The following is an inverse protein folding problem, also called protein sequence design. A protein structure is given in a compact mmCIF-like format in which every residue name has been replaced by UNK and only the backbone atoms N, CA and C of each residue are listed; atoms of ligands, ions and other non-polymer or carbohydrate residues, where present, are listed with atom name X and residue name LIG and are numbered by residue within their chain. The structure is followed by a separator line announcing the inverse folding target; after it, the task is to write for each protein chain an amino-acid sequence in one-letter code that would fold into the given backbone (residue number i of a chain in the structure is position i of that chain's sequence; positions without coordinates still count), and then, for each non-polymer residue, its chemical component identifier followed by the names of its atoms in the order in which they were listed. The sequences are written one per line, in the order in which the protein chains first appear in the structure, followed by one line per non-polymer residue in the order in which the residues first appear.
data_IF_642334393191
#
_entry.id   IF_642334393191
#
_cell.length_a   1.000
_cell.length_b   1.000
_cell.length_c   1.000
_cell.angle_alpha   90.00
_cell.angle_beta   90.00
_cell.angle_gamma   90.00
#
_symmetry.space_group_name_H-M   'P 1'
#
loop_
_entity.id
_entity.type
_entity.pdbx_description
1 polymer ?
#
# COMPACT_ATOMS: atom_id res chain seq x y z
N UNK A 1 27.69 -25.93 -39.13
CA UNK A 1 27.48 -24.54 -39.04
C UNK A 1 27.87 -24.18 -37.64
N UNK A 2 29.15 -23.17 -37.49
CA UNK A 2 29.60 -22.57 -36.06
C UNK A 2 28.22 -21.49 -36.44
N UNK A 3 27.41 -21.39 -35.27
CA UNK A 3 26.81 -20.16 -35.18
C UNK A 3 27.74 -19.13 -34.38
N UNK A 4 27.75 -18.01 -35.43
CA UNK A 4 28.36 -16.97 -35.15
C UNK A 4 27.54 -15.79 -34.37
N UNK A 5 28.10 -15.87 -33.18
CA UNK A 5 27.12 -14.99 -31.71
C UNK A 5 26.49 -13.34 -32.53
N UNK A 6 25.69 -13.33 -32.20
CA UNK A 6 24.60 -12.11 -32.57
C UNK A 6 25.71 -11.00 -32.41
N UNK A 7 25.56 -10.12 -33.37
CA UNK A 7 26.26 -8.62 -32.53
C UNK A 7 25.57 -8.13 -31.46
N UNK A 8 26.20 -7.04 -30.76
CA UNK A 8 25.52 -6.42 -29.48
C UNK A 8 24.14 -5.09 -30.11
N UNK A 9 24.68 -4.80 -31.10
CA UNK A 9 23.90 -3.74 -31.68
C UNK A 9 23.03 -4.18 -33.13
N UNK A 10 21.70 -4.10 -32.80
CA UNK A 10 20.87 -4.03 -34.17
C UNK A 10 21.22 -3.93 -34.95
N UNK A 11 20.43 -3.96 -36.38
CA UNK A 11 20.90 -3.61 -37.96
C UNK A 11 19.56 -3.69 -38.26
N UNK A 12 19.22 -3.09 -39.59
CA UNK A 12 18.37 -3.08 -40.27
C UNK A 12 17.57 -4.76 -40.27
N UNK A 13 18.43 -5.39 -40.29
CA UNK A 13 17.79 -6.97 -40.69
C UNK A 13 17.54 -8.10 -39.57
N UNK A 14 18.33 -7.26 -38.42
CA UNK A 14 18.50 -8.40 -37.06
C UNK A 14 18.16 -7.94 -36.05
N UNK A 15 17.91 -8.23 -34.40
CA UNK A 15 17.76 -7.86 -33.33
C UNK A 15 19.12 -8.31 -32.77
N UNK A 16 20.19 -7.15 -32.14
CA UNK A 16 21.81 -7.54 -31.46
C UNK A 16 21.08 -8.32 -30.01
N UNK A 17 22.19 -8.96 -29.70
CA UNK A 17 22.05 -9.95 -28.27
C UNK A 17 21.90 -8.64 -27.10
N UNK A 18 21.94 -7.79 -26.91
CA UNK A 18 21.45 -6.80 -25.91
C UNK A 18 19.75 -6.54 -26.01
N UNK A 19 19.34 -6.47 -27.05
CA UNK A 19 17.76 -6.18 -27.49
C UNK A 19 17.07 -7.50 -26.48
N UNK A 20 17.93 -8.53 -26.88
CA UNK A 20 17.35 -9.89 -26.86
C UNK A 20 17.20 -10.77 -25.69
N UNK A 21 17.99 -9.92 -24.67
CA UNK A 21 18.55 -9.74 -23.37
C UNK A 21 17.91 -9.31 -22.30
N UNK A 22 17.61 -7.86 -22.97
CA UNK A 22 16.26 -7.73 -22.12
C UNK A 22 14.99 -8.02 -22.82
N UNK A 23 14.84 -8.51 -23.90
CA UNK A 23 13.58 -8.77 -24.24
C UNK A 23 12.83 -9.90 -23.47
N UNK A 24 13.64 -10.84 -23.21
CA UNK A 24 13.47 -12.32 -22.20
C UNK A 24 13.74 -11.65 -20.91
N UNK A 25 14.33 -11.22 -20.73
CA UNK A 25 14.58 -10.75 -18.98
C UNK A 25 13.36 -9.91 -18.94
N UNK A 26 12.92 -9.18 -19.48
CA UNK A 26 11.38 -8.66 -19.32
C UNK A 26 10.49 -9.67 -19.15
N UNK A 27 10.43 -10.31 -20.28
CA UNK A 27 9.44 -11.51 -20.51
C UNK A 27 9.20 -12.31 -19.46
N UNK A 28 10.41 -13.12 -18.80
CA UNK A 28 11.06 -13.27 -17.29
C UNK A 28 9.97 -12.86 -16.00
N UNK A 29 10.69 -11.57 -15.92
CA UNK A 29 10.15 -10.60 -14.85
C UNK A 29 8.60 -10.54 -14.64
N UNK A 30 7.89 -10.39 -15.85
CA UNK A 30 6.53 -10.16 -16.08
C UNK A 30 5.48 -11.20 -16.06
N UNK A 31 6.19 -12.27 -16.53
CA UNK A 31 5.55 -13.68 -16.40
C UNK A 31 5.69 -13.77 -15.14
N UNK A 32 6.86 -13.59 -13.89
CA UNK A 32 6.64 -14.08 -12.55
C UNK A 32 5.87 -13.31 -11.76
N UNK A 33 5.64 -11.66 -12.54
CA UNK A 33 4.71 -10.93 -11.83
C UNK A 33 3.59 -10.80 -11.54
N UNK A 34 3.07 -11.12 -12.70
CA UNK A 34 1.92 -11.47 -13.13
C UNK A 34 0.81 -12.59 -11.93
N UNK A 35 1.10 -13.71 -11.97
CA UNK A 35 1.15 -14.81 -11.47
C UNK A 35 1.01 -14.00 -9.44
N UNK A 36 2.03 -13.60 -9.37
CA UNK A 36 2.23 -13.63 -8.28
C UNK A 36 0.91 -12.55 -7.51
N UNK A 37 1.11 -11.31 -8.45
CA UNK A 37 0.26 -10.21 -8.11
C UNK A 37 -1.25 -10.56 -8.00
N UNK A 38 -2.01 -11.93 -9.11
CA UNK A 38 -3.31 -12.42 -9.02
C UNK A 38 -3.07 -13.31 -7.36
N UNK A 39 -2.13 -14.17 -7.28
CA UNK A 39 -2.03 -14.92 -6.38
C UNK A 39 -2.67 -14.33 -4.91
N UNK A 40 -1.68 -13.49 -4.65
CA UNK A 40 -1.45 -12.33 -3.82
C UNK A 40 -2.80 -11.55 -3.85
N UNK A 41 -3.33 -11.16 -4.74
CA UNK A 41 -4.10 -10.50 -4.27
C UNK A 41 -5.73 -11.29 -3.68
N UNK A 42 -5.94 -12.82 -4.05
CA UNK A 42 -7.14 -13.64 -4.00
C UNK A 42 -6.42 -14.27 -2.63
N UNK A 43 -5.44 -14.04 -1.94
CA UNK A 43 -4.99 -15.31 -1.04
C UNK A 43 -5.49 -14.81 0.24
N UNK A 44 -5.37 -16.11 1.23
CA UNK A 44 -6.54 -15.92 2.34
C UNK A 44 -5.89 -14.98 3.28
N UNK A 45 -6.56 -14.25 4.45
CA UNK A 45 -5.98 -13.29 5.54
C UNK A 45 -6.87 -13.32 6.91
N UNK A 46 -7.21 -14.47 6.89
CA UNK A 46 -8.24 -15.13 8.25
C UNK A 46 -6.87 -15.87 9.08
N UNK A 47 -6.00 -15.93 9.21
CA UNK A 47 -5.22 -16.62 9.78
C UNK A 47 -3.77 -15.59 9.67
N UNK A 48 -2.75 -16.20 11.05
CA UNK A 48 -1.57 -15.31 10.41
C UNK A 48 -0.49 -16.15 9.76
N UNK A 49 -0.47 -17.28 9.54
CA UNK A 49 0.30 -17.73 8.23
C UNK A 49 -0.53 -17.66 7.04
N UNK A 50 -1.79 -17.36 7.18
CA UNK A 50 -2.16 -17.12 5.81
C UNK A 50 -2.03 -15.18 5.44
N UNK A 51 -2.09 -14.48 6.59
CA UNK A 51 -1.49 -13.03 6.09
C UNK A 51 0.39 -13.21 5.90
N UNK A 52 0.86 -13.36 6.79
CA UNK A 52 2.37 -14.15 6.30
C UNK A 52 3.21 -14.17 4.98
N UNK A 53 1.60 -15.37 4.55
CA UNK A 53 2.15 -15.69 3.21
C UNK A 53 1.45 -14.50 2.24
N UNK A 54 0.30 -13.93 2.32
CA UNK A 54 0.07 -13.17 1.76
C UNK A 54 0.84 -11.69 1.49
N UNK A 55 1.15 -11.57 2.45
CA UNK A 55 2.68 -10.35 2.75
C UNK A 55 3.96 -10.79 2.13
N UNK A 56 4.33 -11.95 2.18
CA UNK A 56 5.39 -12.49 1.17
C UNK A 56 5.14 -12.53 -0.04
N UNK A 57 4.28 -12.79 -0.64
CA UNK A 57 3.61 -12.90 -2.45
C UNK A 57 3.74 -11.52 -2.59
N UNK A 58 3.12 -10.45 -1.82
CA UNK A 58 2.91 -8.41 -2.47
C UNK A 58 4.53 -8.37 -2.01
N UNK A 59 5.33 -8.66 -1.37
CA UNK A 59 6.53 -7.96 -1.04
C UNK A 59 7.43 -8.68 -2.73
N UNK A 60 7.35 -10.22 -2.35
CA UNK A 60 7.91 -10.81 -3.89
C UNK A 60 7.44 -9.90 -5.31
N UNK A 61 5.97 -9.99 -4.96
CA UNK A 61 5.76 -9.11 -6.43
C UNK A 61 5.64 -7.89 -6.97
N UNK A 62 5.86 -6.82 -5.51
CA UNK A 62 6.53 -5.56 -6.17
C UNK A 62 7.72 -5.33 -5.73
N UNK A 63 8.48 -6.43 -5.65
CA UNK A 63 10.32 -6.41 -5.45
C UNK A 63 10.14 -6.91 -6.76
N UNK A 64 10.09 -7.71 -7.78
CA UNK A 64 9.89 -8.04 -9.30
C UNK A 64 9.15 -7.30 -9.95
N UNK A 65 8.27 -6.76 -9.59
CA UNK A 65 7.06 -5.44 -10.33
C UNK A 65 8.64 -4.39 -10.23
N UNK A 66 9.20 -3.43 -9.83
CA UNK A 66 10.19 -3.15 -9.46
C UNK A 66 11.32 -3.45 -10.23
N UNK A 67 11.99 -4.30 -10.37
CA UNK A 67 13.11 -4.87 -11.03
C UNK A 67 12.69 -4.63 -12.73
N UNK A 68 11.24 -5.10 -13.02
CA UNK A 68 10.96 -5.25 -14.12
C UNK A 68 10.56 -3.33 -14.94
N UNK A 69 10.12 -2.55 -14.24
CA UNK A 69 10.37 -1.35 -14.36
C UNK A 69 12.17 -0.85 -14.28
N UNK A 70 12.62 -0.90 -14.03
CA UNK A 70 14.13 -0.74 -14.19
C UNK A 70 14.52 -1.36 -15.46
N UNK A 71 14.32 -2.55 -15.70
CA UNK A 71 14.57 -3.75 -16.92
C UNK A 71 14.38 -2.83 -18.14
N UNK A 72 12.39 -2.65 -17.48
CA UNK A 72 11.73 -1.71 -19.14
C UNK A 72 12.20 -0.41 -19.55
N UNK A 73 12.58 0.60 -18.64
CA UNK A 73 13.19 1.75 -18.86
C UNK A 73 14.67 1.74 -19.42
N UNK A 74 15.88 0.61 -18.46
CA UNK A 74 16.69 0.52 -19.18
C UNK A 74 16.68 0.24 -20.82
N UNK A 75 15.80 -1.17 -20.94
CA UNK A 75 15.06 -0.93 -22.51
C UNK A 75 14.83 -0.41 -23.28
N UNK A 76 13.85 0.43 -23.24
CA UNK A 76 13.60 1.90 -23.96
C UNK A 76 14.43 2.45 -24.42
N UNK A 77 15.69 2.96 -23.34
CA UNK A 77 16.40 3.61 -23.72
C UNK A 77 17.69 3.11 -24.30
N UNK A 78 17.50 1.97 -24.30
CA UNK A 78 18.59 1.16 -25.00
C UNK A 78 17.70 1.28 -26.76
N UNK A 79 16.63 0.70 -26.70
CA UNK A 79 15.68 0.71 -27.97
C UNK A 79 15.91 2.59 -28.45
N UNK A 80 15.88 3.57 -27.94
CA UNK A 80 15.90 4.37 -28.27
C UNK A 80 16.90 5.30 -29.40
N UNK A 81 18.38 3.64 -29.21
CA UNK A 81 19.50 4.44 -29.74
C UNK A 81 19.69 3.57 -30.66
N UNK A 82 18.93 2.38 -31.14
CA UNK A 82 19.30 1.28 -31.98
C UNK A 82 18.22 1.63 -32.99
N UNK A 83 18.80 1.14 -34.34
CA UNK A 83 17.90 0.59 -35.39
C UNK A 83 16.93 -0.58 -35.30
N UNK A 84 15.73 -0.03 -35.72
CA UNK A 84 14.54 -1.20 -35.64
C UNK A 84 14.76 -1.80 -36.76
N UNK A 85 14.76 -3.22 -36.88
CA UNK A 85 14.69 -4.27 -37.63
C UNK A 85 13.02 -4.46 -38.62
N UNK A 86 13.21 -4.07 -39.88
CA UNK A 86 11.99 -4.15 -40.40
C UNK A 86 11.20 -5.93 -40.75
N UNK A 87 9.55 -4.74 -40.44
CA UNK A 87 9.14 -6.08 -40.42
C UNK A 87 9.03 -7.43 -41.44
N UNK A 88 8.55 -8.33 -41.24
CA UNK A 88 8.64 -9.52 -42.45
C UNK A 88 8.09 -9.67 -43.38
N UNK A 89 6.64 -8.92 -42.98
CA UNK A 89 5.24 -9.16 -43.94
C UNK A 89 4.82 -7.66 -43.85
N UNK A 90 5.24 -6.56 -44.38
CA UNK A 90 4.98 -5.08 -44.51
C UNK A 90 3.44 -5.22 -45.51
N UNK A 91 3.43 -6.07 -46.33
CA UNK A 91 2.84 -6.04 -46.92
C UNK A 91 1.11 -6.29 -46.36
N UNK A 92 1.22 -7.39 -45.37
CA UNK A 92 0.24 -7.68 -44.78
C UNK A 92 -0.30 -6.29 -43.61
N UNK A 93 -0.84 -5.35 -44.20
CA UNK A 93 -1.07 -4.22 -43.15
C UNK A 93 -1.87 -4.05 -42.27
N UNK A 94 -3.00 -5.14 -41.79
CA UNK A 94 -3.67 -5.36 -40.60
C UNK A 94 -2.94 -5.73 -39.92
N UNK A 95 -2.18 -7.05 -39.98
CA UNK A 95 -1.65 -7.97 -39.50
C UNK A 95 -0.48 -7.16 -38.51
N UNK A 96 0.66 -6.12 -39.58
CA UNK A 96 1.61 -5.15 -39.08
C UNK A 96 0.91 -4.32 -38.33
N UNK A 97 -0.26 -3.59 -38.68
CA UNK A 97 -0.98 -2.73 -37.61
C UNK A 97 -1.30 -3.40 -36.31
N UNK A 98 -1.64 -4.50 -35.99
CA UNK A 98 -2.19 -5.22 -35.06
C UNK A 98 -0.43 -5.30 -34.15
N UNK A 99 0.19 -6.21 -34.70
CA UNK A 99 1.08 -6.00 -34.04
C UNK A 99 2.15 -4.86 -33.41
N UNK A 100 2.38 -4.17 -34.26
CA UNK A 100 3.09 -2.21 -33.68
C UNK A 100 1.93 -2.18 -32.49
N UNK A 101 0.74 -2.18 -33.02
CA UNK A 101 -1.10 -1.59 -31.28
C UNK A 101 -0.01 -2.46 -30.49
N UNK A 102 0.14 -4.14 -30.68
CA UNK A 102 0.28 -4.67 -29.30
C UNK A 102 1.64 -4.10 -28.68
N UNK A 103 2.45 -3.83 -29.54
CA UNK A 103 4.23 -3.56 -29.22
C UNK A 103 3.58 -2.17 -28.17
N UNK A 104 3.08 -1.14 -28.88
CA UNK A 104 3.25 -0.13 -28.15
C UNK A 104 2.12 -0.24 -26.67
N UNK A 105 1.59 -0.95 -26.82
CA UNK A 105 0.76 -1.26 -25.42
C UNK A 105 1.56 -2.06 -24.75
N UNK A 106 2.38 -2.82 -24.83
CA UNK A 106 3.12 -3.10 -23.90
C UNK A 106 4.28 -1.88 -23.94
N UNK A 107 4.68 -1.51 -24.40
CA UNK A 107 6.21 -0.89 -24.17
C UNK A 107 5.12 0.47 -23.23
N UNK A 108 4.09 0.65 -23.40
CA UNK A 108 3.48 2.07 -22.37
C UNK A 108 3.17 1.00 -20.69
N UNK A 109 2.51 -0.07 -20.77
CA UNK A 109 2.15 -1.01 -19.99
C UNK A 109 3.61 -1.51 -18.95
N UNK A 110 4.55 -1.43 -19.65
CA UNK A 110 6.08 -1.63 -19.06
C UNK A 110 6.66 -0.92 -18.31
N UNK A 111 5.59 0.39 -18.29
CA UNK A 111 6.21 1.99 -17.47
C UNK A 111 4.91 2.17 -16.25
N UNK A 112 3.42 2.22 -17.38
CA UNK A 112 2.78 2.92 -16.35
C UNK A 112 2.26 1.71 -15.13
N UNK A 113 2.46 0.46 -15.48
CA UNK A 113 1.54 -0.92 -14.42
C UNK A 113 2.47 -0.72 -13.80
N UNK A 114 3.83 -0.80 -13.38
CA UNK A 114 4.74 -0.87 -11.85
C UNK A 114 4.81 0.56 -11.27
N UNK A 115 4.83 1.52 -11.86
CA UNK A 115 4.84 2.90 -11.89
C UNK A 115 3.08 3.49 -10.67
N UNK A 116 2.03 2.99 -11.34
CA UNK A 116 1.41 3.17 -10.60
C UNK A 116 0.85 2.28 -9.55
N UNK A 117 1.75 0.63 -9.56
CA UNK A 117 1.59 0.12 -8.32
C UNK A 117 2.60 0.52 -7.28
N UNK A 118 3.44 1.02 -7.46
CA UNK A 118 4.72 1.86 -6.40
C UNK A 118 4.17 3.10 -6.11
N UNK A 119 3.23 4.02 -6.72
CA UNK A 119 2.63 4.81 -6.88
C UNK A 119 1.51 4.40 -5.52
N UNK A 120 0.60 3.59 -5.43
CA UNK A 120 -0.11 3.01 -4.77
C UNK A 120 0.49 2.99 -3.12
N UNK A 121 1.95 1.90 -3.27
CA UNK A 121 2.75 1.71 -2.49
C UNK A 121 3.45 2.09 -1.71
N UNK A 122 3.95 3.80 -2.10
CA UNK A 122 3.85 4.80 -1.66
C UNK A 122 3.02 5.48 -0.90
N UNK A 123 1.77 5.41 -1.39
CA UNK A 123 0.64 6.23 -0.56
C UNK A 123 0.21 5.41 0.33
N UNK A 124 0.47 3.86 0.90
CA UNK A 124 -0.11 3.35 1.65
C UNK A 124 0.56 3.42 2.59
N UNK A 125 0.41 3.02 3.97
CA UNK A 125 0.77 2.59 4.94
C UNK A 125 1.23 0.96 5.40
N UNK A 126 2.33 0.82 5.97
CA UNK A 126 2.19 -0.37 6.60
C UNK A 126 2.34 -2.20 6.03
N UNK A 127 1.97 -1.97 4.91
CA UNK A 127 1.49 -3.36 4.33
C UNK A 127 3.19 -3.83 2.95
N UNK A 128 3.78 -5.11 3.31
CA UNK A 128 4.19 -5.82 2.31
C UNK A 128 5.53 -4.94 1.51
N UNK A 129 7.22 -5.31 2.46
CA UNK A 129 7.95 -4.10 2.07
C UNK A 129 8.76 -4.60 0.15
N UNK A 130 8.68 -3.62 -0.22
CA UNK A 130 9.87 -3.49 -1.11
C UNK A 130 11.20 -3.91 -0.97
N UNK A 131 11.91 -5.26 -1.44
CA UNK A 131 12.60 -5.39 -0.70
C UNK A 131 14.50 -4.83 -1.85
N UNK A 132 14.04 -3.52 -2.49
CA UNK A 132 15.07 -2.93 -3.10
C UNK A 132 15.49 -1.72 -2.01
N UNK A 133 16.34 -1.39 -1.67
CA UNK A 133 16.85 -0.31 -0.90
C UNK A 133 16.14 0.88 -1.11
N UNK A 134 15.99 1.27 -2.46
CA UNK A 134 15.11 2.33 -3.16
C UNK A 134 14.34 2.21 -3.65
N UNK A 135 13.32 1.35 -3.00
CA UNK A 135 12.01 1.28 -3.06
C UNK A 135 10.64 1.18 -2.14
N UNK A 136 10.67 2.27 -1.36
CA UNK A 136 9.79 1.82 0.01
C UNK A 136 8.84 3.14 -0.75
N UNK A 137 9.10 4.66 -0.35
CA UNK A 137 9.14 5.40 -0.78
C UNK A 137 9.20 6.54 -1.93
N UNK A 138 8.24 7.32 -2.85
CA UNK A 138 8.26 8.11 -3.57
C UNK A 138 8.23 9.87 -2.65
N UNK A 139 8.98 10.76 -3.42
CA UNK A 139 9.19 12.03 -2.91
C UNK A 139 7.81 12.83 -3.43
N UNK A 140 7.18 13.40 -2.63
CA UNK A 140 6.11 14.44 -2.77
C UNK A 140 4.89 13.17 -3.36
N UNK A 141 4.85 11.89 -2.82
CA UNK A 141 3.62 11.02 -2.55
C UNK A 141 3.30 11.25 -1.21
N UNK A 142 1.67 11.63 -0.93
CA UNK A 142 1.10 11.83 0.19
C UNK A 142 0.83 10.61 0.73
N UNK A 143 0.84 10.00 2.33
CA UNK A 143 -0.04 8.86 2.73
C UNK A 143 -1.83 9.59 2.92
N UNK A 144 -2.09 8.61 1.88
CA UNK A 144 -3.39 9.04 1.83
C UNK A 144 -3.93 8.14 1.06
N UNK A 145 -5.60 7.55 1.69
CA UNK A 145 -6.33 6.49 1.40
C UNK A 145 -7.16 6.47 -0.23
N UNK A 146 -7.50 7.74 -0.36
CA UNK A 146 -7.53 8.41 -1.53
C UNK A 146 -6.68 8.66 -3.01
N UNK A 147 -5.76 8.53 -2.54
CA UNK A 147 -4.25 8.21 -3.84
C UNK A 147 -3.97 7.12 -3.70
N UNK A 148 -4.36 6.31 -2.35
CA UNK A 148 -3.80 5.04 -2.42
C UNK A 148 -5.08 4.03 -3.48
N UNK A 149 -6.12 4.94 -3.72
CA UNK A 149 -7.09 4.04 -4.44
C UNK A 149 -7.41 4.60 -5.31
N UNK A 150 -6.85 5.89 -5.98
CA UNK A 150 -6.64 5.89 -6.87
C UNK A 150 -5.71 5.51 -8.10
N UNK A 151 -4.74 5.37 -7.32
CA UNK A 151 -3.59 4.64 -8.04
C UNK A 151 -3.28 3.32 -7.90
N UNK A 152 -4.26 2.56 -7.38
CA UNK A 152 -4.69 0.95 -7.07
C UNK A 152 -5.70 0.96 -8.61
N UNK A 153 -6.92 1.54 -8.56
CA UNK A 153 -7.51 1.40 -9.73
C UNK A 153 -7.01 1.22 -11.28
N UNK A 154 -6.05 2.18 -11.22
CA UNK A 154 -5.04 2.50 -12.39
C UNK A 154 -4.43 1.20 -12.56
N UNK A 155 -3.74 0.58 -11.60
CA UNK A 155 -2.91 -0.91 -11.33
C UNK A 155 -3.65 -2.05 -11.72
N UNK A 156 -4.56 -2.03 -10.95
CA UNK A 156 -5.52 -2.74 -11.73
C UNK A 156 -6.49 -3.06 -13.16
N UNK A 157 -6.68 -2.26 -13.49
CA UNK A 157 -7.49 -1.29 -15.51
C UNK A 157 -6.12 -1.54 -15.87
N UNK A 158 -4.75 -1.03 -15.65
CA UNK A 158 -3.45 -1.25 -16.87
C UNK A 158 -2.80 -2.88 -16.92
N UNK A 159 -3.09 -3.48 -15.83
CA UNK A 159 -2.75 -4.99 -15.55
C UNK A 159 -3.39 -5.98 -16.44
N UNK A 160 -4.74 -5.40 -16.63
CA UNK A 160 -5.73 -6.23 -17.30
C UNK A 160 -4.93 -5.84 -19.04
N UNK A 161 -4.90 -4.56 -19.17
CA UNK A 161 -4.57 -4.24 -20.47
C UNK A 161 -3.26 -4.98 -21.07
N UNK A 162 -2.50 -5.09 -20.07
CA UNK A 162 -1.09 -5.57 -19.79
C UNK A 162 -1.15 -6.97 -20.24
N UNK A 163 -2.02 -7.84 -19.52
CA UNK A 163 -2.37 -8.91 -19.85
C UNK A 163 -2.79 -9.41 -21.02
N UNK A 164 -4.10 -8.93 -21.52
CA UNK A 164 -4.54 -8.95 -23.04
C UNK A 164 -3.31 -8.96 -23.97
N UNK A 165 -2.24 -7.76 -24.15
CA UNK A 165 -1.45 -7.50 -24.66
C UNK A 165 -0.62 -8.62 -24.72
N UNK A 166 0.11 -9.05 -23.44
CA UNK A 166 1.14 -10.08 -23.43
C UNK A 166 0.50 -11.57 -24.03
N UNK A 167 -1.18 -11.50 -23.95
CA UNK A 167 -1.30 -13.12 -24.38
C UNK A 167 -1.34 -12.87 -26.19
N UNK A 168 -2.05 -11.48 -26.53
CA UNK A 168 -1.93 -11.39 -28.08
C UNK A 168 -0.72 -11.85 -28.55
N UNK A 169 0.15 -10.91 -28.24
CA UNK A 169 1.72 -11.22 -28.49
C UNK A 169 2.26 -12.55 -28.38
N UNK A 170 2.13 -13.29 -27.53
CA UNK A 170 2.52 -14.67 -27.62
C UNK A 170 1.66 -15.28 -28.58
N UNK A 171 -0.17 -14.97 -28.63
CA UNK A 171 -0.47 -15.80 -29.58
C UNK A 171 -0.21 -15.44 -31.20
N UNK A 172 0.46 -13.75 -31.18
CA UNK A 172 0.57 -13.86 -32.16
C UNK A 172 2.22 -14.61 -32.74
N UNK A 173 3.13 -14.67 -31.77
CA UNK A 173 4.35 -15.23 -32.22
C UNK A 173 3.98 -16.87 -32.06
N UNK A 174 3.23 -17.52 -31.76
CA UNK A 174 2.99 -18.79 -31.92
C UNK A 174 2.64 -19.10 -32.99
N UNK A 175 1.19 -17.88 -33.55
CA UNK A 175 0.66 -18.05 -35.28
C UNK A 175 2.05 -17.90 -36.15
N UNK A 176 2.74 -17.26 -35.76
CA UNK A 176 3.80 -16.67 -37.08
C UNK A 176 4.98 -18.03 -37.04
N UNK A 177 5.09 -18.60 -35.83
CA UNK A 177 5.75 -20.20 -35.87
C UNK A 177 5.26 -21.54 -36.34
N UNK A 178 3.74 -21.50 -35.92
CA UNK A 178 3.17 -22.62 -36.14
C UNK A 178 2.61 -22.61 -37.32
N UNK A 179 1.75 -21.51 -37.87
CA UNK A 179 0.88 -21.19 -38.85
C UNK A 179 1.10 -21.01 -40.38
N UNK A 180 2.45 -19.81 -40.31
CA UNK A 180 2.80 -19.09 -41.05
C UNK A 180 4.14 -19.12 -41.37
N UNK A 181 5.34 -20.25 -40.18
CA UNK A 181 6.00 -21.12 -40.48
C UNK A 181 7.49 -19.68 -40.79
N UNK A 182 7.27 -18.75 -40.07
CA UNK A 182 7.98 -17.87 -40.36
C UNK A 182 9.38 -17.29 -39.52
N UNK A 183 9.94 -16.19 -39.99
CA UNK A 183 11.43 -15.99 -38.68
C UNK A 183 11.26 -15.44 -37.69
N UNK A 184 9.92 -14.88 -37.29
CA UNK A 184 9.50 -14.03 -36.53
C UNK A 184 10.50 -14.40 -34.95
N UNK A 185 9.51 -15.51 -34.50
CA UNK A 185 10.08 -15.84 -33.66
C UNK A 185 11.88 -15.97 -33.12
N UNK A 186 12.24 -16.86 -34.03
CA UNK A 186 13.51 -16.71 -34.30
C UNK A 186 15.09 -15.67 -34.62
N UNK A 187 13.89 -14.46 -35.21
CA UNK A 187 14.58 -13.20 -34.71
C UNK A 187 14.69 -12.71 -33.11
N UNK A 188 14.33 -13.16 -32.45
CA UNK A 188 14.20 -12.72 -30.82
C UNK A 188 14.87 -14.30 -29.96
N UNK A 189 15.37 -15.54 -30.64
CA UNK A 189 15.84 -16.30 -29.47
C UNK A 189 17.40 -16.18 -30.04
N UNK A 190 18.21 -16.51 -29.11
CA UNK A 190 19.86 -16.80 -29.22
C UNK A 190 20.20 -17.09 -30.41
N UNK A 191 21.38 -16.61 -30.68
CA UNK A 191 21.86 -16.83 -31.96
C UNK A 191 21.27 -15.61 -33.10
N UNK A 192 22.05 -15.52 -34.57
CA UNK A 192 22.22 -14.46 -35.81
C UNK A 192 21.14 -14.79 -36.27
N UNK A 193 20.02 -14.08 -36.67
CA UNK A 193 19.36 -14.51 -37.88
C UNK A 193 18.78 -13.02 -38.05
N UNK A 194 19.85 -12.85 -39.69
CA UNK A 194 19.15 -11.59 -40.31
C UNK A 194 17.57 -12.07 -41.02
N UNK A 195 16.69 -11.13 -41.20
CA UNK A 195 15.59 -11.19 -42.41
C UNK A 195 14.99 -10.13 -42.07
N UNK A 196 14.32 -9.59 -43.47
CA UNK A 196 13.10 -8.31 -43.28
C UNK A 196 13.81 -7.92 -44.58
N UNK A 197 12.57 -6.59 -45.02
CA UNK A 197 13.36 -5.82 -46.14
C UNK A 197 14.28 -4.50 -45.51
N UNK A 198 14.38 -3.82 -46.68
CA UNK A 198 15.13 -2.66 -46.06
C UNK A 198 14.07 -1.62 -45.15
N UNK A 199 14.20 -1.27 -44.52
CA UNK A 199 13.41 -0.37 -42.97
C UNK A 199 12.55 0.65 -43.82
N UNK A 200 11.26 0.20 -44.11
CA UNK A 200 10.28 1.07 -44.66
C UNK A 200 10.06 1.97 -43.65
N UNK A 201 9.19 3.19 -44.13
CA UNK A 201 8.34 4.51 -43.15
C UNK A 201 7.58 3.77 -42.19
N UNK A 202 7.66 4.31 -40.77
CA UNK A 202 6.53 3.45 -40.15
C UNK A 202 5.08 4.61 -40.00
N UNK A 203 3.74 3.70 -40.42
CA UNK A 203 2.72 4.55 -39.87
C UNK A 203 2.46 4.53 -38.29
N UNK A 204 2.06 5.94 -37.63
CA UNK A 204 2.23 6.07 -36.23
C UNK A 204 0.60 6.00 -36.10
N UNK A 205 -0.01 5.73 -36.57
CA UNK A 205 -1.51 5.23 -36.13
C UNK A 205 -1.73 4.42 -35.42
N UNK A 206 -1.00 3.02 -35.01
CA UNK A 206 -0.66 2.26 -33.93
C UNK A 206 -0.52 2.78 -32.15
N UNK A 207 0.29 3.79 -32.67
CA UNK A 207 0.62 4.09 -31.20
C UNK A 207 -0.33 5.24 -30.77
N UNK A 208 -1.33 6.38 -31.68
CA UNK A 208 -2.39 7.05 -31.56
C UNK A 208 -3.30 5.83 -30.55
N UNK A 209 -3.44 4.82 -31.61
CA UNK A 209 -4.58 3.90 -31.02
C UNK A 209 -4.37 3.16 -29.37
N UNK A 210 -3.07 3.15 -29.44
CA UNK A 210 -2.21 2.85 -27.93
C UNK A 210 -2.24 3.67 -27.02
N UNK A 211 -2.40 5.36 -27.08
CA UNK A 211 -2.50 6.23 -26.48
C UNK A 211 -4.41 6.55 -26.10
N UNK A 212 -4.99 6.16 -27.04
CA UNK A 212 -6.22 5.77 -26.54
C UNK A 212 -6.69 5.33 -26.01
N UNK A 213 -6.34 3.89 -25.95
CA UNK A 213 -6.96 2.64 -24.74
C UNK A 213 -6.51 3.01 -23.44
N UNK A 214 -5.33 3.92 -23.54
CA UNK A 214 -4.75 4.10 -22.08
C UNK A 214 -5.58 5.19 -21.62
N UNK A 215 -5.78 6.38 -22.33
CA UNK A 215 -6.57 7.11 -22.02
C UNK A 215 -8.23 6.89 -21.68
N UNK A 216 -8.57 5.98 -22.24
CA UNK A 216 -9.59 5.12 -21.85
C UNK A 216 -9.70 4.35 -20.26
N UNK A 217 -8.52 3.31 -20.29
CA UNK A 217 -7.89 2.78 -19.59
C UNK A 217 -7.86 3.55 -18.17
N UNK A 218 -7.27 4.75 -18.29
CA UNK A 218 -7.13 5.89 -17.20
C UNK A 218 -8.42 6.65 -16.72
N UNK A 219 -9.00 6.53 -17.40
CA UNK A 219 -10.65 7.16 -17.02
C UNK A 219 -10.88 6.22 -16.32
N UNK A 220 -11.69 4.49 -16.98
CA UNK A 220 -12.26 3.48 -16.40
C UNK A 220 -10.89 3.07 -14.61
N UNK A 221 -10.05 3.06 -14.59
CA UNK A 221 -9.06 2.72 -13.39
C UNK A 221 -9.25 4.15 -12.09
N UNK A 222 -9.34 5.39 -12.91
CA UNK A 222 -9.29 6.37 -12.09
C UNK A 222 -11.08 6.40 -11.31
N UNK A 223 -12.18 6.33 -12.37
CA UNK A 223 -13.68 5.51 -11.83
C UNK A 223 -13.62 4.59 -10.96
N UNK A 224 -12.95 3.28 -11.37
CA UNK A 224 -13.07 2.04 -9.96
C UNK A 224 -12.15 2.43 -9.13
N UNK A 225 -10.68 3.10 -9.25
CA UNK A 225 -10.60 3.39 -7.87
C UNK A 225 -10.97 3.99 -6.68
N UNK A 226 -11.77 5.04 -7.52
CA UNK A 226 -12.68 6.21 -6.47
C UNK A 226 -13.74 5.62 -6.15
N UNK A 227 -14.10 4.66 -6.98
CA UNK A 227 -15.89 4.26 -6.67
C UNK A 227 -15.94 2.82 -5.16
N UNK A 228 -14.67 2.18 -5.91
CA UNK A 228 -14.12 1.32 -4.61
C UNK A 228 -13.41 2.24 -3.45
N UNK A 229 -13.28 3.36 -3.32
CA UNK A 229 -12.98 4.02 -2.08
C UNK A 229 -14.62 4.62 -1.65
N UNK A 230 -15.73 4.87 -2.20
CA UNK A 230 -16.31 5.00 -1.67
C UNK A 230 -17.52 4.14 -1.81
N UNK A 231 -17.21 2.82 -2.15
CA UNK A 231 -18.39 1.67 -1.99
C UNK A 231 -17.15 0.65 -1.18
N UNK A 232 -16.06 0.70 -0.45
CA UNK A 232 -16.11 0.47 0.70
C UNK A 232 -16.45 0.79 1.78
N UNK A 233 -17.13 0.09 2.38
CA UNK A 233 -18.51 -0.07 3.32
C UNK A 233 -17.83 1.76 3.49
N UNK A 234 -18.38 3.01 3.98
CA UNK A 234 -18.18 3.98 4.13
C UNK A 234 -17.07 4.10 5.39
N UNK A 235 -15.75 3.93 5.41
CA UNK A 235 -15.72 2.82 6.81
C UNK A 235 -17.66 2.07 7.23
N UNK A 236 -17.31 1.09 7.34
CA UNK A 236 -18.12 0.41 8.24
C UNK A 236 -17.84 1.39 9.61
N UNK A 237 -18.50 2.43 9.45
CA UNK A 237 -18.31 3.53 10.71
C UNK A 237 -19.21 2.34 11.58
N UNK A 238 -18.86 1.16 12.18
CA UNK A 238 -19.72 1.46 13.60
C UNK A 238 -19.79 2.78 14.01
N UNK A 239 -21.57 3.10 13.72
CA UNK A 239 -21.08 4.64 14.04
C UNK A 239 -20.84 4.72 16.00
N UNK A 240 -19.93 5.67 15.72
CA UNK A 240 -18.95 5.74 16.81
C UNK A 240 -20.19 6.03 17.67
N UNK A 241 -20.41 4.86 18.79
CA UNK A 241 -21.73 5.25 19.81
C UNK A 241 -21.45 6.43 20.55
N UNK A 242 -21.86 7.83 20.39
CA UNK A 242 -22.36 8.51 21.08
C UNK A 242 -22.13 8.30 22.32
N UNK A 243 -20.98 9.33 22.98
CA UNK A 243 -20.43 9.14 24.55
C UNK A 243 -21.29 10.25 25.33
N UNK A 244 -21.42 9.98 26.68
CA UNK A 244 -21.85 11.04 27.00
C UNK A 244 -20.84 11.73 27.66
N UNK A 245 -21.14 13.02 27.69
CA UNK A 245 -19.94 14.73 28.57
C UNK A 245 -20.25 14.33 29.43
N UNK A 246 -19.60 13.51 30.47
CA UNK A 246 -19.62 13.53 31.89
C UNK A 246 -19.63 15.05 32.55
N UNK A 247 -19.97 15.15 33.59
CA UNK A 247 -19.76 16.60 34.10
C UNK A 247 -18.22 16.42 35.07
N UNK A 248 -17.53 17.60 34.54
CA UNK A 248 -15.78 17.26 34.61
C UNK A 248 -15.39 18.73 35.91
N UNK A 249 -14.74 18.48 36.30
CA UNK A 249 -13.64 19.78 37.21
C UNK A 249 -12.89 20.42 36.05
N UNK A 250 -12.73 19.87 35.03
CA UNK A 250 -11.91 20.30 33.91
C UNK A 250 -12.24 19.68 32.60
N UNK A 251 -12.91 20.77 31.85
CA UNK A 251 -13.55 20.58 30.23
C UNK A 251 -12.79 20.38 29.54
N UNK A 252 -12.34 19.20 28.62
CA UNK A 252 -11.60 19.26 27.66
C UNK A 252 -12.28 20.22 26.35
N UNK A 253 -11.38 20.99 25.67
CA UNK A 253 -12.06 21.18 24.20
C UNK A 253 -11.22 21.02 23.40
N UNK A 254 -9.91 20.83 23.14
CA UNK A 254 -9.27 20.02 22.09
C UNK A 254 -8.59 19.18 22.74
N UNK A 255 -8.09 17.85 22.13
CA UNK A 255 -7.31 16.74 22.38
C UNK A 255 -6.58 15.77 21.07
N UNK A 256 -6.15 14.91 21.19
CA UNK A 256 -5.68 13.71 20.48
C UNK A 256 -5.72 12.71 21.12
N UNK A 257 -5.68 11.73 20.91
CA UNK A 257 -5.75 9.90 21.10
C UNK A 257 -4.88 9.14 20.15
N UNK A 258 -3.46 9.14 19.73
CA UNK A 258 -3.00 8.49 18.83
C UNK A 258 -2.27 6.82 18.88
N UNK A 259 -2.25 6.89 18.49
CA UNK A 259 -1.83 4.96 18.38
C UNK A 259 -0.73 4.77 17.57
N UNK A 260 0.12 3.64 17.78
CA UNK A 260 1.14 3.74 16.42
C UNK A 260 1.99 2.32 16.88
N UNK A 261 1.53 1.04 15.57
CA UNK A 261 2.23 -0.43 15.61
C UNK A 261 2.69 -0.79 14.42
N UNK A 262 3.90 -1.71 15.17
CA UNK A 262 4.73 -1.77 13.59
C UNK A 262 3.81 -3.14 12.82
N UNK A 263 4.25 -2.92 11.77
CA UNK A 263 3.29 -4.05 10.46
C UNK A 263 4.50 -4.21 10.13
N UNK A 264 4.65 -5.79 9.17
CA UNK A 264 5.81 -5.70 8.39
C UNK A 264 7.06 -5.32 9.07
N UNK A 265 7.53 -4.50 9.89
CA UNK A 265 8.51 -3.77 10.30
C UNK A 265 8.28 -2.27 9.46
N UNK A 266 7.38 -1.66 9.12
CA UNK A 266 6.75 -0.43 8.98
C UNK A 266 6.03 0.40 10.13
N UNK A 267 5.78 1.36 10.58
CA UNK A 267 4.85 1.81 11.85
C UNK A 267 3.95 2.39 10.90
N UNK A 268 2.51 2.13 11.59
CA UNK A 268 1.20 2.50 10.67
C UNK A 268 0.82 3.12 12.02
N UNK A 269 0.68 4.70 11.93
CA UNK A 269 -0.05 5.16 13.21
C UNK A 269 -1.25 5.37 12.65
N UNK A 270 -2.04 5.53 13.75
CA UNK A 270 -3.60 6.04 13.73
C UNK A 270 -3.76 7.00 14.89
N UNK A 271 -5.50 6.53 15.22
CA UNK A 271 -5.98 7.87 16.28
C UNK A 271 -7.77 7.69 16.07
N UNK A 272 -8.14 8.51 17.40
CA UNK A 272 -9.53 8.06 17.67
C UNK A 272 -10.40 9.02 17.82
N UNK A 273 -11.16 9.20 17.15
CA UNK A 273 -11.70 10.61 16.88
C UNK A 273 -12.43 11.74 18.14
N UNK A 274 -13.42 10.50 18.29
CA UNK A 274 -13.80 10.21 19.08
C UNK A 274 -14.12 9.90 20.88
N UNK A 275 -13.71 10.60 21.56
CA UNK A 275 -13.38 10.21 23.14
C UNK A 275 -13.92 11.35 23.96
N UNK A 276 -14.34 10.73 25.16
CA UNK A 276 -14.97 12.23 25.99
C UNK A 276 -14.30 11.56 27.75
N UNK A 277 -14.11 12.36 28.41
CA UNK A 277 -13.00 12.42 29.42
C UNK A 277 -13.78 13.32 30.83
N UNK A 278 -14.21 12.58 32.05
CA UNK A 278 -14.27 13.42 33.09
C UNK A 278 -12.94 13.45 34.08
N UNK A 279 -12.73 14.39 34.22
CA UNK A 279 -11.25 14.69 35.13
C UNK A 279 -11.48 15.61 36.44
N UNK A 280 -11.02 14.81 37.54
CA UNK A 280 -11.14 15.69 38.58
C UNK A 280 -9.47 16.36 38.46
N UNK A 281 -9.16 17.68 39.20
CA UNK A 281 -7.91 17.35 39.37
C UNK A 281 -8.20 19.00 40.02
N UNK A 282 -7.11 18.69 41.57
CA UNK A 282 -6.99 19.58 42.30
C UNK A 282 -5.49 19.70 42.66
N UNK A 283 -4.55 20.72 42.02
CA UNK A 283 -3.13 21.01 41.89
C UNK A 283 -2.88 20.76 42.94
N UNK A 284 -3.50 21.56 44.30
CA UNK A 284 -3.26 22.02 45.80
C UNK A 284 -3.65 20.79 46.72
N UNK A 285 -3.52 19.51 45.80
CA UNK A 285 -3.80 18.86 46.87
C UNK A 285 -3.06 18.23 47.58
N UNK A 286 -3.15 18.18 49.10
CA UNK A 286 -1.82 17.72 50.07
C UNK A 286 -1.11 16.27 49.91
N UNK A 287 -1.66 15.35 49.48
CA UNK A 287 -1.88 13.85 49.24
C UNK A 287 -0.84 13.78 47.73
N UNK A 288 -0.56 12.29 47.74
CA UNK A 288 0.46 11.96 46.75
C UNK A 288 -1.01 11.85 45.68
N UNK A 289 -2.43 11.42 45.64
CA UNK A 289 -3.68 11.56 44.94
C UNK A 289 -3.63 12.94 44.37
N UNK A 290 -3.98 13.03 43.76
CA UNK A 290 -4.14 14.93 42.78
C UNK A 290 -5.95 14.65 42.24
N UNK A 291 -6.00 13.88 42.32
CA UNK A 291 -7.61 13.85 41.66
C UNK A 291 -8.02 12.48 40.79
N UNK A 292 -9.08 12.45 40.18
CA UNK A 292 -9.16 11.30 39.06
C UNK A 292 -9.52 11.39 37.46
N UNK A 293 -9.57 10.40 37.14
CA UNK A 293 -9.93 10.27 35.58
C UNK A 293 -10.71 9.41 34.92
N UNK A 294 -11.75 9.50 34.65
CA UNK A 294 -12.21 8.81 33.51
C UNK A 294 -12.43 8.88 31.84
N UNK A 295 -11.81 8.25 31.32
CA UNK A 295 -12.20 8.28 29.85
C UNK A 295 -12.82 6.91 29.73
N UNK A 296 -13.74 7.17 28.19
CA UNK A 296 -14.54 6.95 27.40
C UNK A 296 -13.75 6.83 25.80
N UNK A 297 -13.96 5.88 25.01
CA UNK A 297 -13.55 5.51 23.46
C UNK A 297 -14.35 5.32 22.75
N UNK A 298 -14.83 5.69 21.51
CA UNK A 298 -15.92 4.83 20.77
C UNK A 298 -14.81 4.29 20.01
N UNK A 299 -14.46 3.54 19.77
CA UNK A 299 -13.57 2.38 19.44
C UNK A 299 -13.85 2.07 17.38
N UNK A 300 -15.31 2.45 17.00
CA UNK A 300 -15.71 2.85 15.91
C UNK A 300 -15.21 3.87 15.07
N UNK A 301 -14.91 5.07 16.05
CA UNK A 301 -13.69 5.99 15.66
C UNK A 301 -12.70 5.88 15.14
N UNK A 302 -12.07 4.93 14.91
CA UNK A 302 -10.55 4.81 14.83
C UNK A 302 -10.59 4.68 13.49
N UNK A 303 -8.83 5.21 13.29
CA UNK A 303 -8.27 5.18 12.01
C UNK A 303 -7.73 5.05 11.90
N UNK A 304 -6.68 4.38 11.21
CA UNK A 304 -5.30 3.39 11.51
C UNK A 304 -4.94 2.76 9.83
N UNK A 305 -4.74 4.07 9.02
CA UNK A 305 -4.71 3.70 7.48
C UNK A 305 -5.33 2.70 6.86
N UNK A 306 -5.27 2.24 5.82
CA UNK A 306 -5.36 1.04 5.40
C UNK A 306 -5.71 0.12 5.97
N UNK A 307 -5.26 -0.25 7.02
CA UNK A 307 -5.88 -1.64 7.77
C UNK A 307 -6.73 -1.00 9.14
N UNK A 308 -7.65 0.26 8.69
CA UNK A 308 -8.44 0.25 9.97
C UNK A 308 -9.96 -0.39 9.46
N UNK A 309 -10.68 -1.06 8.84
CA UNK A 309 -11.18 -1.61 8.29
C UNK A 309 -11.07 -3.03 8.95
N UNK A 310 -9.92 -3.51 9.02
CA UNK A 310 -9.95 -4.63 9.49
C UNK A 310 -9.61 -4.92 11.21
N UNK A 311 -9.13 -3.70 11.51
CA UNK A 311 -8.44 -3.41 12.50
C UNK A 311 -9.75 -3.04 13.74
N UNK A 312 -11.04 -2.92 13.34
CA UNK A 312 -11.96 -2.58 13.72
C UNK A 312 -12.89 -4.04 14.19
N UNK A 313 -12.83 -5.32 13.32
CA UNK A 313 -12.86 -7.00 13.17
C UNK A 313 -12.80 -7.67 14.43
N UNK A 314 -13.66 -8.67 14.83
CA UNK A 314 -13.44 -9.59 15.39
C UNK A 314 -12.48 -10.04 16.83
N UNK A 315 -11.31 -10.65 15.62
CA UNK A 315 -9.57 -10.42 15.55
C UNK A 315 -9.21 -9.58 16.48
N UNK A 316 -9.30 -8.35 16.20
CA UNK A 316 -9.29 -7.31 16.75
C UNK A 316 -9.75 -6.55 17.36
N UNK A 317 -10.11 -5.18 17.51
CA UNK A 317 -10.90 -4.18 18.21
C UNK A 317 -12.57 -5.09 18.79
N UNK A 318 -13.06 -5.93 17.69
CA UNK A 318 -14.51 -6.37 18.04
C UNK A 318 -15.46 -5.16 18.19
N UNK A 319 -15.44 -4.02 17.07
CA UNK A 319 -16.05 -2.47 17.71
C UNK A 319 -17.48 -2.62 17.37
N UNK A 320 -18.08 -4.19 17.12
CA UNK A 320 -19.71 -4.27 16.99
C UNK A 320 -19.67 -4.73 18.29
N UNK A 321 -19.28 -6.06 18.55
CA UNK A 321 -19.63 -6.19 19.98
C UNK A 321 -19.10 -5.56 21.50
N UNK A 322 -17.56 -4.73 20.96
CA UNK A 322 -17.22 -4.00 22.04
C UNK A 322 -17.37 -2.45 21.74
N UNK A 323 -18.26 -1.86 21.42
CA UNK A 323 -18.26 -0.18 21.10
C UNK A 323 -17.51 0.57 21.79
N UNK A 324 -17.06 0.39 22.98
CA UNK A 324 -16.20 1.48 23.70
C UNK A 324 -15.35 0.32 24.54
N UNK A 325 -14.06 1.23 24.59
CA UNK A 325 -13.04 1.33 25.90
C UNK A 325 -13.05 2.21 26.72
N UNK A 326 -12.23 2.24 28.05
CA UNK A 326 -12.48 2.70 29.36
C UNK A 326 -11.33 2.68 29.98
N UNK A 327 -11.28 3.84 30.32
CA UNK A 327 -9.78 3.86 31.25
C UNK A 327 -9.90 4.77 32.65
N UNK A 328 -9.96 4.27 33.69
CA UNK A 328 -10.34 5.06 34.61
C UNK A 328 -9.01 4.82 35.82
N UNK A 329 -9.14 5.59 36.53
CA UNK A 329 -8.16 5.85 38.10
C UNK A 329 -8.16 6.90 38.41
N UNK A 330 -6.77 6.72 39.85
CA UNK A 330 -6.35 8.46 40.09
C UNK A 330 -5.44 8.96 39.17
N UNK A 331 -5.43 10.22 39.83
CA UNK A 331 -4.39 10.98 39.08
C UNK A 331 -3.54 11.00 40.48
N UNK A 332 -2.09 10.88 40.06
CA UNK A 332 -1.03 10.74 41.41
C UNK A 332 0.20 11.60 41.10
N UNK A 333 0.75 12.38 41.81
CA UNK A 333 2.05 13.25 41.57
C UNK A 333 3.19 12.30 41.33
N UNK A 334 3.72 13.03 40.57
CA UNK A 334 4.85 12.31 40.03
C UNK A 334 6.06 12.98 40.51
N UNK A 335 7.56 12.73 40.15
CA UNK A 335 8.37 12.32 40.93
C UNK A 335 8.66 14.08 40.71
N UNK A 336 8.82 14.44 39.48
CA UNK A 336 9.65 15.82 39.00
C UNK A 336 8.08 16.96 38.74
N UNK A 337 8.63 18.29 38.99
CA UNK A 337 7.35 19.21 39.27
C UNK A 337 6.78 19.55 37.60
N UNK A 338 5.38 19.33 37.81
CA UNK A 338 4.80 19.45 36.67
C UNK A 338 4.58 18.21 36.07
N UNK A 339 4.85 16.80 36.71
CA UNK A 339 4.84 15.50 36.19
C UNK A 339 4.00 14.98 36.99
N UNK A 340 3.24 14.31 36.71
CA UNK A 340 2.04 13.36 37.41
C UNK A 340 1.96 12.05 36.44
N UNK A 341 1.13 10.76 37.09
CA UNK A 341 0.79 9.76 36.28
C UNK A 341 -0.56 9.25 36.44
N UNK A 342 -1.62 9.50 35.73
CA UNK A 342 -2.57 8.43 35.49
C UNK A 342 -2.90 6.94 35.75
N UNK A 343 -2.68 6.47 37.12
CA UNK A 343 -2.89 4.95 37.27
C UNK A 343 -3.83 4.52 37.39
N UNK A 344 -4.18 3.79 36.46
CA UNK A 344 -6.10 3.12 36.52
C UNK A 344 -5.77 1.56 35.84
N UNK A 345 -6.83 1.40 35.41
CA UNK A 345 -7.50 0.00 34.96
C UNK A 345 -8.23 0.79 33.47
N UNK A 346 -7.26 0.23 32.30
CA UNK A 346 -7.72 -0.09 31.28
C UNK A 346 -8.88 -1.09 30.45
N UNK A 347 -9.93 -0.88 30.19
CA UNK A 347 -10.89 -1.63 29.79
C UNK A 347 -11.06 -1.92 28.05
N UNK A 348 -10.78 -2.83 27.61
CA UNK A 348 -10.57 -2.93 26.21
C UNK A 348 -10.74 -4.46 25.39
N UNK A 349 -11.92 -4.60 24.52
CA UNK A 349 -12.10 -5.55 24.13
C UNK A 349 -12.95 -6.84 25.32
N UNK A 350 -13.54 -6.26 26.46
CA UNK A 350 -13.71 -7.05 27.83
C UNK A 350 -12.27 -7.58 28.01
N UNK A 351 -11.56 -6.77 28.35
CA UNK A 351 -10.56 -7.24 29.35
C UNK A 351 -9.66 -6.21 29.98
N UNK A 352 -9.74 -6.54 31.27
CA UNK A 352 -9.58 -5.33 32.30
C UNK A 352 -7.69 -5.50 32.34
N UNK A 353 -7.07 -4.49 32.31
CA UNK A 353 -5.50 -3.97 32.28
C UNK A 353 -5.17 -2.74 33.31
N UNK A 354 -4.06 -3.22 34.57
CA UNK A 354 -3.81 -2.09 34.63
C UNK A 354 -3.01 -1.40 34.00
N UNK A 355 -2.93 0.24 33.21
CA UNK A 355 -2.15 0.60 32.43
C UNK A 355 -1.51 2.17 33.92
N UNK A 356 -0.44 3.13 33.25
CA UNK A 356 0.04 3.82 34.22
C UNK A 356 0.44 4.47 32.47
N UNK A 357 -0.01 5.31 32.85
CA UNK A 357 -0.17 6.76 31.58
C UNK A 357 0.51 8.10 32.56
N UNK A 358 2.30 8.19 32.30
CA UNK A 358 3.09 9.11 32.72
C UNK A 358 2.60 10.29 32.05
N UNK A 359 2.44 11.57 32.37
CA UNK A 359 2.31 12.95 31.80
C UNK A 359 2.36 13.75 32.10
N UNK A 360 3.03 15.06 31.23
CA UNK A 360 3.54 16.43 31.98
C UNK A 360 2.10 17.62 31.72
N UNK A 361 1.98 17.84 33.04
CA UNK A 361 1.10 19.35 32.49
C UNK A 361 1.62 20.49 33.17
N UNK A 362 0.93 21.78 32.32
CA UNK A 362 1.27 22.91 32.32
C UNK A 362 -0.33 23.53 32.70
N UNK A 363 0.11 24.40 33.58
CA UNK A 363 -1.52 24.98 34.49
C UNK A 363 -0.83 26.62 34.00
N UNK A 364 -1.79 27.20 33.76
CA UNK A 364 -2.23 28.71 32.94
C UNK A 364 -3.28 29.48 33.59
N UNK A 365 -3.30 29.79 34.70
CA UNK A 365 -4.74 29.97 35.47
C UNK A 365 -5.85 28.99 35.30
N UNK A 366 -6.34 29.20 34.57
CA UNK A 366 -8.07 28.63 34.49
C UNK A 366 -7.84 26.92 33.19
N UNK A 367 -6.78 27.32 32.53
CA UNK A 367 -6.46 26.36 31.35
C UNK A 367 -5.18 25.27 31.79
N UNK A 368 -5.50 24.31 31.29
CA UNK A 368 -4.32 23.31 31.46
C UNK A 368 -4.01 22.44 29.99
N UNK A 369 -2.76 22.63 30.04
CA UNK A 369 -1.98 21.71 28.67
C UNK A 369 -1.62 20.62 29.21
N UNK A 370 -1.66 19.04 28.69
CA UNK A 370 -1.76 18.16 29.28
C UNK A 370 -0.77 17.75 27.83
N UNK A 371 0.44 16.59 28.60
CA UNK A 371 0.85 15.46 27.09
C UNK A 371 1.61 14.34 27.89
N UNK A 372 0.70 13.31 26.97
CA UNK A 372 1.02 11.71 27.88
C UNK A 372 1.49 10.85 26.75
N UNK A 373 2.31 9.46 27.30
CA UNK A 373 2.69 8.60 26.56
C UNK A 373 2.94 7.26 26.97
N UNK A 374 2.48 6.36 26.49
CA UNK A 374 2.86 4.93 27.55
C UNK A 374 2.90 3.67 26.31
N UNK A 375 2.98 2.94 26.59
CA UNK A 375 2.97 1.60 25.69
C UNK A 375 2.16 0.42 26.58
N UNK A 376 1.07 -0.37 25.59
CA UNK A 376 0.66 -1.37 25.91
C UNK A 376 1.35 -2.59 24.91
N UNK A 377 0.79 -3.68 25.81
CA UNK A 377 0.35 -5.37 24.59
C UNK A 377 -0.50 -5.00 24.42
N UNK A 378 -0.81 -5.23 22.87
CA UNK A 378 -2.11 -5.89 22.66
C UNK A 378 -2.65 -7.06 23.09
N UNK A 379 -1.78 -7.90 23.22
CA UNK A 379 -2.24 -9.71 23.53
C UNK A 379 -2.37 -9.82 24.69
N UNK A 380 -2.27 -8.91 25.86
CA UNK A 380 -3.08 -8.38 27.14
C UNK A 380 -4.69 -8.55 26.74
N UNK A 381 -4.92 -7.92 26.01
CA UNK A 381 -6.58 -7.52 25.68
C UNK A 381 -7.14 -8.84 24.90
N UNK A 382 -5.96 -9.72 24.24
CA UNK A 382 -6.74 -10.82 23.18
C UNK A 382 -6.99 -10.15 22.42
N UNK A 383 -6.86 -8.93 21.97
CA UNK A 383 -6.56 -8.41 20.69
C UNK A 383 -4.80 -8.82 19.34
N UNK A 384 -5.76 -9.55 18.61
CA UNK A 384 -4.79 -10.09 17.18
C UNK A 384 -3.98 -11.34 17.76
N UNK A 385 -4.48 -12.31 19.10
CA UNK A 385 -3.52 -13.59 19.51
C UNK A 385 -4.14 -14.41 18.80
N UNK A 386 -4.84 -15.12 18.14
CA UNK A 386 -5.28 -16.05 17.41
C UNK A 386 -4.41 -16.20 15.87
N UNK A 387 -4.71 -15.48 15.20
CA UNK A 387 -3.63 -15.14 13.62
C UNK A 387 -3.04 -13.89 13.78
N UNK A 388 -1.99 -13.22 15.06
CA UNK A 388 -1.03 -12.74 14.72
C UNK A 388 -0.58 -13.01 15.96
N UNK A 389 0.12 -13.62 16.09
CA UNK A 389 1.02 -14.75 17.24
C UNK A 389 2.84 -14.24 17.34
N UNK A 390 3.05 -13.05 16.07
CA UNK A 390 4.47 -13.25 15.80
C UNK A 390 4.66 -11.34 15.64
N UNK A 391 5.74 -10.94 16.22
CA UNK A 391 5.82 -9.48 16.37
C UNK A 391 6.23 -9.27 15.41
N UNK A 392 6.55 -10.01 14.07
CA UNK A 392 7.40 -9.49 12.63
C UNK A 392 5.79 -8.90 12.21
N UNK A 393 4.58 -9.67 11.87
CA UNK A 393 3.60 -9.33 11.03
C UNK A 393 3.00 -8.18 11.98
N UNK A 394 2.28 -8.40 13.28
CA UNK A 394 1.89 -7.17 13.49
C UNK A 394 2.71 -7.42 15.13
N UNK A 395 3.33 -5.78 15.55
CA UNK A 395 4.02 -5.81 16.35
C UNK A 395 3.22 -6.27 17.97
N UNK A 396 3.30 -6.58 19.16
CA UNK A 396 2.96 -6.91 20.35
C UNK A 396 2.69 -5.45 20.78
N UNK A 397 3.41 -4.67 20.87
CA UNK A 397 4.15 -3.08 21.31
C UNK A 397 2.77 -2.08 20.27
N UNK A 398 1.92 -1.52 21.20
CA UNK A 398 1.34 -0.41 20.66
C UNK A 398 1.69 0.85 21.57
N UNK A 399 2.17 1.87 20.72
CA UNK A 399 2.47 3.27 21.66
C UNK A 399 1.42 3.99 21.62
N UNK A 400 1.23 4.38 22.75
CA UNK A 400 0.04 5.73 23.38
C UNK A 400 -0.09 6.85 23.15
N UNK A 401 -0.23 7.81 22.74
CA UNK A 401 0.26 9.05 22.60
C UNK A 401 -1.34 10.41 23.09
N UNK A 402 -1.35 10.88 24.31
CA UNK A 402 -2.38 12.04 24.41
C UNK A 402 -2.00 13.02 24.29
N UNK A 403 -2.72 13.99 24.03
CA UNK A 403 -2.40 15.86 24.42
C UNK A 403 -3.99 16.06 23.95
N UNK A 404 -3.88 16.82 25.19
CA UNK A 404 -4.98 17.70 25.08
C UNK A 404 -4.80 19.44 25.92
N UNK A 405 -6.25 19.82 25.94
CA UNK A 405 -6.26 20.93 26.38
C UNK A 405 -7.27 21.18 26.84
N UNK A 406 -7.25 21.62 28.19
CA UNK A 406 -8.67 21.61 29.47
C UNK A 406 -9.05 22.95 29.90
N UNK A 407 -10.46 23.43 29.84
CA UNK A 407 -10.58 24.44 30.83
C UNK A 407 -11.45 24.21 32.17
N UNK A 408 -10.88 24.65 33.40
CA UNK A 408 -11.20 24.63 34.94
C UNK A 408 -12.64 25.23 34.66
N UNK A 409 -13.72 24.27 35.07
CA UNK A 409 -14.87 24.45 35.04
C UNK A 409 -15.47 25.50 36.06
N UNK A 410 -15.93 26.28 36.14
CA UNK A 410 -16.24 27.60 37.49
C UNK A 410 -17.15 26.96 38.11
#
# INVERSE_FOLDING_TARGET
MTATAAPLTNSAYSYGRVAKIFHWLTALLILTALPLGLIANDWAYDSASALATKGLLFSLHKTVGIAAFGTAVARILWALTQTKPGALHPERKLETFLAELVHWLLYISLVIVPLSGWLHHAATSGFAPIWWPFGQTLPFVPKSEAVAAFFSGWHLVFTKVLGVAVLLHIAGALKHQIIDRDLTLARMLPGHVAAGPDALDHDKSPFWAALVIYAVAMGGGSYLGLAHHQEAPATETVAATPLAVPASGWAVQQGSLGISVQQFGSVVEGSFADWTASIAFDPDAAGPEMGTVSVEIAIGSLTLGSVTAEALKPEFFAAEDHPTATFTGPILRGDAAGSYVADGTLTLKGAEMPLSLPFTLQLDGGTARMEGATVIDRRDFGIGTTSYGDDKTVGFTVDVQVALTANRNE
#
